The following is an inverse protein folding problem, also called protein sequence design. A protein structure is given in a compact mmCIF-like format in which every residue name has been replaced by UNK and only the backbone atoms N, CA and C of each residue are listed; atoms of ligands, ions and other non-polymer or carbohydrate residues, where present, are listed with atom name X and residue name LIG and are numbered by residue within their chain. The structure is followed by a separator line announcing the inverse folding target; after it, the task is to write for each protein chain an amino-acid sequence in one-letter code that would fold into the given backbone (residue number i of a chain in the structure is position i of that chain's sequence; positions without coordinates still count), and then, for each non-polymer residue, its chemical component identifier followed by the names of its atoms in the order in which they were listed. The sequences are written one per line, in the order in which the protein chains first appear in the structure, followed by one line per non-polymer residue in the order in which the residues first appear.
data_IF_859719575275
#
_entry.id   IF_859719575275
#
_cell.length_a   1.000
_cell.length_b   1.000
_cell.length_c   1.000
_cell.angle_alpha   90.00
_cell.angle_beta   90.00
_cell.angle_gamma   90.00
#
_symmetry.space_group_name_H-M   'P 1'
#
loop_
_entity.id
_entity.type
_entity.pdbx_description
1 polymer ?
#
# COMPACT_ATOMS: atom_id res chain seq x y z
N UNK A 1 28.93 15.44 27.91
CA UNK A 1 29.30 15.02 26.86
C UNK A 1 28.99 13.57 25.99
N UNK A 2 28.14 13.91 25.57
CA UNK A 2 26.98 12.57 25.12
C UNK A 2 27.89 11.52 24.57
N UNK A 3 28.14 10.16 24.48
CA UNK A 3 29.06 9.73 23.92
C UNK A 3 28.43 8.97 22.74
N UNK A 4 29.23 9.45 21.38
CA UNK A 4 28.71 8.65 20.04
C UNK A 4 29.43 7.17 19.62
N UNK A 5 28.19 6.23 20.28
CA UNK A 5 28.67 5.16 20.43
C UNK A 5 29.12 4.67 18.54
N UNK A 6 30.42 4.37 18.08
CA UNK A 6 30.62 3.75 17.15
C UNK A 6 30.31 2.26 16.71
N UNK A 7 29.72 2.05 16.42
CA UNK A 7 29.18 0.65 15.53
C UNK A 7 30.49 -0.23 15.30
N UNK A 8 31.72 -0.57 15.60
CA UNK A 8 32.48 -0.99 14.77
C UNK A 8 32.31 -2.47 15.15
N UNK A 9 31.84 -3.70 13.96
CA UNK A 9 31.34 -5.10 14.55
C UNK A 9 31.74 -5.64 12.99
N UNK A 10 32.65 -6.79 12.77
CA UNK A 10 33.12 -7.57 11.16
C UNK A 10 32.14 -8.52 11.20
N UNK A 11 30.75 -7.72 9.94
CA UNK A 11 29.56 -8.70 9.76
C UNK A 11 29.25 -7.71 8.40
N UNK A 12 28.35 -8.30 7.30
CA UNK A 12 27.50 -7.56 6.62
C UNK A 12 26.11 -6.77 7.41
N UNK A 13 26.11 -5.77 7.28
CA UNK A 13 25.19 -4.79 8.03
C UNK A 13 23.94 -5.29 8.36
N UNK A 14 23.39 -5.85 9.44
CA UNK A 14 22.32 -6.56 9.70
C UNK A 14 20.74 -6.11 8.99
N UNK A 15 21.28 -4.45 9.21
CA UNK A 15 20.26 -4.01 8.63
C UNK A 15 20.51 -3.34 6.95
N UNK A 16 19.56 -2.95 5.98
CA UNK A 16 19.64 -2.49 4.82
C UNK A 16 18.86 -1.25 4.91
N UNK A 17 19.75 -0.25 4.33
CA UNK A 17 18.61 0.72 4.19
C UNK A 17 17.32 1.21 3.43
N UNK A 18 17.24 0.16 2.70
CA UNK A 18 15.70 -0.31 1.82
C UNK A 18 14.99 -0.28 2.50
N UNK A 19 15.35 -1.15 3.86
CA UNK A 19 14.57 -1.75 4.81
C UNK A 19 13.90 -0.72 5.42
N UNK A 20 15.06 -0.03 5.95
CA UNK A 20 14.65 1.48 6.51
C UNK A 20 13.67 2.24 6.27
N UNK A 21 13.34 2.27 4.73
CA UNK A 21 13.38 3.24 3.53
C UNK A 21 11.62 2.58 4.08
N UNK A 22 11.29 1.31 3.44
CA UNK A 22 10.26 0.92 3.63
C UNK A 22 9.26 0.85 4.90
N UNK A 23 10.25 0.70 6.08
CA UNK A 23 9.58 0.60 7.49
C UNK A 23 8.87 2.39 7.66
N UNK A 24 9.42 3.03 6.67
CA UNK A 24 9.60 4.34 6.88
C UNK A 24 8.00 5.05 6.37
N UNK A 25 7.95 4.25 5.45
CA UNK A 25 6.15 4.22 4.14
C UNK A 25 5.33 3.13 4.98
N UNK A 26 5.81 2.26 5.74
CA UNK A 26 4.93 1.44 6.40
C UNK A 26 4.56 2.32 7.23
N UNK A 27 5.57 2.83 8.30
CA UNK A 27 4.80 3.88 9.53
C UNK A 27 3.52 4.56 8.72
N UNK A 28 4.14 5.60 7.97
CA UNK A 28 3.48 6.54 7.34
C UNK A 28 1.83 6.26 7.19
N UNK A 29 1.44 4.65 6.43
CA UNK A 29 0.51 4.16 5.80
C UNK A 29 -0.41 3.58 7.34
N UNK A 30 0.64 2.87 7.86
CA UNK A 30 -0.12 1.86 9.13
C UNK A 30 -0.06 0.71 8.15
N UNK A 31 -1.06 0.35 7.00
CA UNK A 31 -0.65 -0.80 6.24
C UNK A 31 -0.82 -0.84 4.87
N UNK A 32 0.23 -2.12 4.07
CA UNK A 32 0.23 -1.52 2.37
C UNK A 32 0.34 -3.01 1.63
N UNK A 33 0.22 -2.94 0.69
CA UNK A 33 1.01 -4.06 -0.74
C UNK A 33 1.93 -3.50 -0.98
N UNK A 34 2.46 -4.67 -1.71
CA UNK A 34 3.94 -4.59 -1.96
C UNK A 34 4.05 -3.67 -3.35
N UNK A 35 3.70 -3.38 -4.36
CA UNK A 35 3.31 -2.81 -5.15
C UNK A 35 3.07 -1.07 -4.94
N UNK A 36 1.83 -1.37 -4.13
CA UNK A 36 1.75 0.44 -3.22
C UNK A 36 3.34 1.04 -2.95
N UNK A 37 3.67 0.14 -2.13
CA UNK A 37 5.21 0.50 -1.28
C UNK A 37 5.87 0.80 -2.60
N UNK A 38 5.98 -0.05 -3.20
CA UNK A 38 7.17 -0.02 -4.19
C UNK A 38 6.78 1.70 -4.90
N UNK A 39 5.58 1.76 -5.20
CA UNK A 39 5.05 3.40 -5.73
C UNK A 39 5.64 4.74 -5.30
N UNK A 40 5.55 4.45 -3.63
CA UNK A 40 5.78 5.15 -2.44
C UNK A 40 7.22 5.33 -2.84
N UNK A 41 7.75 4.37 -2.91
CA UNK A 41 9.64 4.23 -2.41
C UNK A 41 9.92 5.12 -3.78
N UNK A 42 9.40 4.64 -5.21
CA UNK A 42 9.92 5.72 -6.03
C UNK A 42 9.84 6.98 -6.24
N UNK A 43 9.05 7.05 -5.77
CA UNK A 43 8.94 9.00 -5.58
C UNK A 43 9.39 10.00 -4.62
N UNK A 44 9.44 8.95 -3.17
CA UNK A 44 9.77 9.47 -2.57
C UNK A 44 11.74 8.97 -1.88
N UNK A 45 12.46 8.09 -2.85
CA UNK A 45 13.84 7.69 -2.81
C UNK A 45 14.20 7.65 -4.50
N UNK A 46 15.75 7.07 -3.91
CA UNK A 46 16.26 6.28 -5.84
C UNK A 46 15.22 5.52 -5.58
N UNK A 47 15.32 5.58 -7.60
CA UNK A 47 14.73 4.22 -7.93
C UNK A 47 14.88 3.25 -7.81
N UNK A 48 14.25 2.24 -8.00
CA UNK A 48 14.04 0.57 -7.38
C UNK A 48 13.46 -0.22 -8.01
N UNK A 49 14.21 -1.44 -8.35
CA UNK A 49 13.28 -2.13 -8.72
C UNK A 49 11.97 -3.06 -8.03
N UNK A 50 10.54 -3.15 -8.40
CA UNK A 50 9.89 -3.66 -7.68
C UNK A 50 10.00 -5.03 -7.10
N UNK A 51 11.27 -5.92 -7.72
CA UNK A 51 11.50 -7.14 -7.35
C UNK A 51 12.43 -6.82 -6.45
N UNK A 52 13.19 -5.95 -6.08
CA UNK A 52 13.92 -5.49 -5.13
C UNK A 52 12.89 -5.29 -3.64
N UNK A 53 11.63 -4.89 -4.14
CA UNK A 53 11.37 -4.42 -2.67
C UNK A 53 10.36 -5.21 -2.37
N UNK A 54 9.96 -6.59 -3.33
CA UNK A 54 9.24 -7.62 -2.52
C UNK A 54 10.26 -8.62 -1.78
N UNK A 55 11.29 -8.73 -2.10
CA UNK A 55 12.38 -9.66 -1.97
C UNK A 55 13.15 -8.73 -0.27
N UNK A 56 13.24 -7.86 -0.26
CA UNK A 56 13.23 -6.90 1.23
C UNK A 56 12.08 -7.08 1.89
N UNK A 57 11.02 -6.89 0.94
CA UNK A 57 9.54 -7.53 2.76
C UNK A 57 9.82 -8.70 2.67
N UNK A 58 10.00 -9.74 2.05
CA UNK A 58 10.45 -10.86 2.78
C UNK A 58 11.03 -11.66 3.73
N UNK A 59 12.03 -10.49 3.21
CA UNK A 59 13.36 -10.82 4.31
C UNK A 59 13.05 -10.28 5.26
N UNK A 60 12.58 -8.98 5.24
CA UNK A 60 11.74 -7.85 6.60
C UNK A 60 11.40 -8.82 7.58
N UNK A 61 10.08 -9.73 7.14
CA UNK A 61 9.11 -10.59 7.93
C UNK A 61 10.35 -11.70 8.22
N UNK A 62 10.89 -12.33 7.59
CA UNK A 62 11.95 -13.50 8.43
C UNK A 62 12.87 -12.81 9.20
N UNK A 63 12.69 -11.98 9.43
CA UNK A 63 14.02 -10.99 10.15
C UNK A 63 12.93 -10.12 11.63
N UNK A 64 11.84 -10.64 11.46
CA UNK A 64 10.59 -9.54 12.76
C UNK A 64 10.32 -8.56 12.29
N UNK A 65 11.24 -7.65 11.66
CA UNK A 65 10.78 -6.09 11.08
C UNK A 65 9.79 -5.68 10.61
N UNK A 66 8.99 -6.78 10.35
CA UNK A 66 7.68 -6.37 9.20
C UNK A 66 6.30 -7.55 9.67
N UNK A 67 5.18 -7.07 9.42
CA UNK A 67 4.08 -7.96 10.15
C UNK A 67 3.40 -8.23 8.75
N UNK A 68 3.16 -9.68 8.45
CA UNK A 68 2.17 -10.10 7.44
C UNK A 68 0.73 -10.08 7.86
N UNK A 69 0.11 -9.19 7.16
CA UNK A 69 -1.31 -8.69 8.14
C UNK A 69 -2.51 -9.28 7.58
N UNK A 70 -1.87 -9.62 5.69
CA UNK A 70 -3.17 -10.45 5.22
C UNK A 70 -2.88 -10.97 3.95
N UNK A 71 -3.92 -11.68 3.30
CA UNK A 71 -3.42 -11.99 1.68
C UNK A 71 -4.81 -11.50 1.07
N UNK A 72 -5.10 -10.23 0.20
CA UNK A 72 -6.56 -10.41 -0.12
C UNK A 72 -6.55 -11.21 -1.89
N UNK A 73 -7.16 -12.12 -2.43
CA UNK A 73 -7.34 -12.04 -3.81
C UNK A 73 -8.78 -11.10 -4.25
N UNK A 74 -7.86 -10.43 -5.62
CA UNK A 74 -8.58 -9.59 -6.39
C UNK A 74 -9.12 -9.76 -7.63
N UNK A 75 -10.39 -10.10 -7.73
CA UNK A 75 -10.73 -10.95 -8.60
C UNK A 75 -10.92 -9.32 -10.27
N UNK A 76 -10.51 -9.90 -11.44
CA UNK A 76 -9.80 -8.96 -12.57
C UNK A 76 -9.73 -9.05 -13.52
N UNK A 77 -9.80 -8.84 -14.86
CA UNK A 77 -9.64 -8.87 -16.07
C UNK A 77 -7.78 -8.93 -16.51
N UNK A 78 -6.84 -9.62 -15.64
CA UNK A 78 -5.32 -8.92 -16.15
C UNK A 78 -5.65 -10.13 -17.38
N UNK A 79 -3.97 -9.19 -18.01
CA UNK A 79 -3.38 -10.30 -19.06
C UNK A 79 -2.75 -11.28 -18.89
N UNK A 80 -2.87 -11.77 -17.73
CA UNK A 80 -2.29 -13.55 -16.96
C UNK A 80 -3.34 -14.09 -15.82
N UNK A 81 -4.67 -13.82 -15.62
CA UNK A 81 -5.50 -14.68 -15.15
C UNK A 81 -6.54 -14.00 -14.80
N UNK A 82 -7.68 -14.20 -14.22
CA UNK A 82 -9.03 -13.54 -13.38
C UNK A 82 -8.66 -13.09 -12.27
N UNK A 83 -7.80 -13.61 -11.22
CA UNK A 83 -7.07 -13.34 -10.26
C UNK A 83 -5.79 -12.57 -10.20
N UNK A 84 -5.74 -11.44 -9.34
CA UNK A 84 -4.40 -10.91 -8.53
C UNK A 84 -4.82 -11.13 -7.03
N UNK A 85 -3.41 -11.57 -6.58
CA UNK A 85 -3.25 -11.41 -4.80
C UNK A 85 -2.23 -10.52 -4.15
N UNK A 86 -2.68 -10.11 -3.63
CA UNK A 86 -2.04 -9.01 -2.80
C UNK A 86 -1.89 -9.23 -1.51
N UNK A 87 -0.55 -9.53 -0.96
CA UNK A 87 0.21 -9.22 0.08
C UNK A 87 0.23 -8.27 1.01
N UNK A 88 -0.42 -8.05 1.99
CA UNK A 88 -0.24 -6.29 2.78
C UNK A 88 0.80 -7.13 4.07
N UNK A 89 1.49 -5.96 4.21
CA UNK A 89 2.47 -5.97 5.23
C UNK A 89 2.09 -4.17 6.39
N UNK A 90 2.60 -4.84 7.13
CA UNK A 90 2.28 -3.82 8.62
C UNK A 90 3.95 -3.67 9.11
N UNK A 91 3.65 -2.33 10.09
CA UNK A 91 4.86 -2.24 11.01
C UNK A 91 4.30 -2.25 12.57
N UNK A 92 5.18 -2.99 13.30
CA UNK A 92 4.58 -2.99 14.66
C UNK A 92 4.48 -0.81 15.19
N UNK A 93 3.37 -1.05 16.12
CA UNK A 93 2.52 -0.27 16.54
C UNK A 93 3.26 0.77 17.44
N UNK A 94 4.25 -0.62 18.09
CA UNK A 94 5.43 -0.01 19.13
C UNK A 94 6.75 0.80 18.37
N UNK A 95 7.10 0.68 17.38
CA UNK A 95 8.31 0.98 16.38
C UNK A 95 7.96 2.62 16.50
N UNK A 96 8.54 2.87 16.70
CA UNK A 96 8.71 4.73 16.66
C UNK A 96 9.48 4.83 15.26
N UNK A 97 9.26 5.46 14.36
CA UNK A 97 9.95 5.49 12.68
C UNK A 97 9.85 6.86 12.52
N UNK A 98 10.79 7.75 12.60
CA UNK A 98 10.79 9.14 11.67
C UNK A 98 10.71 9.21 10.19
N UNK A 99 9.33 9.81 9.83
CA UNK A 99 9.21 9.61 8.58
C UNK A 99 9.77 10.82 8.00
N UNK A 100 10.57 10.71 6.42
CA UNK A 100 10.52 11.94 5.93
C UNK A 100 9.64 12.55 5.06
N UNK A 101 9.90 13.84 4.99
CA UNK A 101 8.77 14.86 4.21
C UNK A 101 8.58 14.12 2.91
N UNK A 102 9.57 13.39 2.21
CA UNK A 102 9.44 12.82 0.84
C UNK A 102 8.80 12.18 0.42
N UNK A 103 8.25 11.09 1.81
CA UNK A 103 7.08 10.52 1.97
C UNK A 103 5.97 10.60 2.13
N UNK A 104 5.23 11.75 2.95
CA UNK A 104 4.51 12.64 2.74
C UNK A 104 4.18 13.08 1.28
N UNK A 105 5.31 13.86 1.00
CA UNK A 105 4.83 14.28 -0.67
C UNK A 105 4.67 13.51 -1.43
N UNK A 106 5.54 12.04 -1.55
CA UNK A 106 5.24 11.18 -2.49
C UNK A 106 3.54 10.90 -2.18
N UNK A 107 3.21 10.57 -0.73
CA UNK A 107 1.53 10.41 -0.40
C UNK A 107 0.73 11.27 -0.53
N UNK A 108 1.15 12.23 -1.08
CA UNK A 108 0.11 13.84 -1.42
C UNK A 108 -0.25 13.87 -3.23
N UNK A 109 0.83 13.54 -3.80
CA UNK A 109 0.94 13.17 -5.03
C UNK A 109 0.38 11.86 -5.48
N UNK A 110 -0.34 10.67 -4.60
CA UNK A 110 -0.62 9.41 -4.97
C UNK A 110 -2.20 10.13 -4.60
N UNK A 111 -2.57 10.69 -3.82
CA UNK A 111 -4.02 11.47 -3.28
C UNK A 111 -4.38 9.97 -2.08
N UNK A 112 -3.15 9.97 -1.36
CA UNK A 112 -3.08 8.92 -0.34
C UNK A 112 -3.95 9.62 1.00
N UNK A 113 -4.71 9.11 1.39
CA UNK A 113 -5.27 9.38 3.06
C UNK A 113 -4.05 8.50 3.43
N UNK A 114 -3.08 9.64 4.66
CA UNK A 114 -2.19 9.46 5.93
C UNK A 114 -3.37 9.55 7.43
N UNK A 115 -2.13 9.03 8.52
CA UNK A 115 -2.41 9.34 9.50
C UNK A 115 -1.85 10.48 9.72
N UNK A 116 -2.12 11.84 9.65
CA UNK A 116 -1.78 12.76 10.02
C UNK A 116 -0.80 13.07 11.29
N UNK A 117 -0.13 13.25 11.76
CA UNK A 117 0.61 13.48 12.89
C UNK A 117 -0.42 14.21 14.04
N UNK A 118 -0.23 13.32 15.44
CA UNK A 118 -1.11 14.16 16.12
C UNK A 118 -1.37 15.82 16.16
N UNK A 119 -0.25 16.43 16.05
CA UNK A 119 0.69 17.58 16.05
C UNK A 119 -0.42 19.00 15.12
N UNK A 120 -1.00 18.40 14.32
CA UNK A 120 -1.60 19.62 13.24
C UNK A 120 -3.25 19.47 13.47
N UNK A 121 -3.65 18.73 14.58
CA UNK A 121 -5.18 19.23 14.75
C UNK A 121 -5.99 19.84 15.32
N UNK A 122 -4.85 20.98 15.25
CA UNK A 122 -5.08 22.59 15.85
C UNK A 122 -4.90 23.11 14.99
N UNK A 123 -5.09 22.81 13.26
CA UNK A 123 -5.55 24.00 12.44
C UNK A 123 -7.26 24.29 12.50
N UNK A 124 -8.26 24.41 13.35
CA UNK A 124 -9.57 24.83 13.31
C UNK A 124 -8.92 26.01 12.02
N UNK A 125 -10.30 26.52 11.10
CA UNK A 125 -11.53 27.57 10.48
C UNK A 125 -11.58 27.02 9.40
N UNK A 126 -12.72 27.47 8.68
CA UNK A 126 -13.87 27.40 9.05
C UNK A 126 -14.49 26.77 8.36
N UNK A 127 -15.44 25.70 7.47
CA UNK A 127 -16.66 25.52 6.83
C UNK A 127 -17.70 25.84 6.80
N UNK A 128 -17.13 27.29 6.51
CA UNK A 128 -19.28 28.05 5.88
C UNK A 128 -20.00 26.42 5.07
N UNK A 129 -21.00 26.83 6.29
CA UNK A 129 -21.85 26.06 5.11
C UNK A 129 -23.19 26.83 4.66
N UNK A 130 -23.59 26.89 3.02
CA UNK A 130 -24.69 27.26 2.63
C UNK A 130 -24.69 26.48 1.27
N UNK A 131 -26.02 25.78 1.20
CA UNK A 131 -27.17 25.63 0.94
C UNK A 131 -27.40 24.67 0.28
N UNK A 132 -28.80 23.59 0.75
CA UNK A 132 -30.09 23.01 -0.21
C UNK A 132 -29.87 23.17 -1.37
N UNK A 133 -30.04 21.88 -1.85
CA UNK A 133 -31.52 21.29 -2.74
C UNK A 133 -31.10 20.43 -2.84
N UNK A 134 -32.36 19.93 -2.70
CA UNK A 134 -33.22 18.17 -2.89
C UNK A 134 -33.96 18.17 -4.31
N UNK A 135 -33.49 17.58 -5.08
CA UNK A 135 -34.62 16.84 -5.86
C UNK A 135 -34.55 15.39 -6.23
N UNK A 136 -35.96 15.17 -5.51
CA UNK A 136 -36.53 13.84 -5.71
C UNK A 136 -37.32 13.63 -7.15
N UNK A 137 -36.86 12.49 -8.19
CA UNK A 137 -38.06 12.07 -9.28
C UNK A 137 -37.57 10.76 -9.14
N UNK A 138 -38.90 10.14 -9.18
CA UNK A 138 -39.26 8.59 -9.42
C UNK A 138 -38.81 7.89 -10.56
N UNK A 139 -39.00 6.54 -10.14
CA UNK A 139 -39.52 5.24 -11.03
C UNK A 139 -39.35 4.92 -12.45
N UNK A 140 -38.68 3.94 -13.06
CA UNK A 140 -39.55 2.91 -13.62
C UNK A 140 -38.13 1.61 -13.68
N UNK A 141 -38.65 0.08 -13.47
CA UNK A 141 -39.07 -0.52 -14.85
C UNK A 141 -38.08 -1.35 -15.00
N UNK A 142 -38.16 -2.62 -15.35
CA UNK A 142 -37.19 -3.36 -16.41
C UNK A 142 -36.92 -4.66 -15.72
N UNK A 143 -37.17 -6.02 -15.47
CA UNK A 143 -36.95 -6.95 -15.81
C UNK A 143 -36.09 -7.35 -17.11
N UNK A 144 -35.14 -7.94 -17.42
CA UNK A 144 -35.11 -9.00 -18.37
C UNK A 144 -34.54 -10.15 -17.98
N UNK A 145 -35.38 -11.55 -17.78
CA UNK A 145 -34.18 -12.52 -18.08
C UNK A 145 -33.87 -12.89 -19.39
N UNK A 146 -32.78 -13.85 -19.46
CA UNK A 146 -32.37 -14.16 -20.57
C UNK A 146 -32.16 -15.88 -20.31
N UNK A 147 -32.99 -16.71 -20.34
CA UNK A 147 -32.62 -18.39 -20.55
C UNK A 147 -31.21 -18.61 -21.65
N UNK A 148 -30.96 -19.42 -21.54
CA UNK A 148 -30.70 -20.76 -22.51
C UNK A 148 -29.49 -20.32 -23.84
N UNK A 149 -28.76 -20.52 -24.22
CA UNK A 149 -27.99 -22.29 -24.85
C UNK A 149 -26.46 -21.85 -25.18
N UNK A 150 -26.06 -23.12 -24.63
CA UNK A 150 -25.02 -23.85 -25.52
C UNK A 150 -23.94 -23.40 -26.44
N UNK A 151 -22.83 -23.14 -25.60
CA UNK A 151 -21.47 -22.85 -26.77
C UNK A 151 -20.52 -24.26 -26.38
N UNK A 152 -20.58 -25.17 -26.85
CA UNK A 152 -19.79 -25.89 -27.25
C UNK A 152 -18.41 -25.32 -27.36
N UNK A 153 -16.89 -25.60 -26.10
CA UNK A 153 -15.87 -24.83 -26.66
C UNK A 153 -15.21 -26.36 -26.68
N UNK A 154 -14.06 -26.25 -27.99
CA UNK A 154 -13.42 -27.84 -28.35
C UNK A 154 -12.57 -27.78 -27.38
N UNK A 155 -11.89 -28.83 -26.99
CA UNK A 155 -10.60 -29.21 -26.28
C UNK A 155 -9.18 -29.29 -27.29
N UNK A 156 -8.62 -28.15 -27.00
CA UNK A 156 -7.23 -28.45 -27.82
C UNK A 156 -6.27 -29.39 -26.81
N UNK A 157 -5.71 -30.31 -27.17
CA UNK A 157 -4.55 -31.03 -26.83
C UNK A 157 -3.58 -30.98 -27.57
N UNK A 158 -2.42 -30.73 -27.01
CA UNK A 158 -1.21 -30.15 -27.41
C UNK A 158 -0.40 -31.37 -27.69
N UNK A 159 -0.13 -31.70 -28.93
CA UNK A 159 0.50 -33.19 -28.90
C UNK A 159 2.24 -32.89 -28.95
#
# INVERSE_FOLDING_TARGET
MIAETKKDGRGRPVGSPIREKIKQILGALGCAYGYKIHKIYLLAFEPLEARQIYYHLKKGVQQDEFKEYGIEKIQGNYTWGSTSTRKYYSLDPTVVVEIPDSVFSAMRVLGLKYKETPEDSNKVVIKESDSSEKVSVDKDGGKNKVDDSDVSRPHKTYG
#
